data_IF_236291480003
#
_entry.id   IF_236291480003
#
_cell.length_a   1.000
_cell.length_b   1.000
_cell.length_c   1.000
_cell.angle_alpha   90.00
_cell.angle_beta   90.00
_cell.angle_gamma   90.00
#
_symmetry.space_group_name_H-M   'P 1'
#
loop_
_entity.id
_entity.type
_entity.pdbx_description
1 polymer ?
#
# COMPACT_ATOMS: atom_id res chain seq x y z
N UNK A 1 71.03 2.74 23.15
CA UNK A 1 71.13 3.09 24.36
C UNK A 1 71.60 4.52 24.43
N UNK A 2 70.87 5.25 25.03
CA UNK A 2 70.92 6.74 26.53
C UNK A 2 69.73 6.76 27.26
N UNK A 3 70.13 6.74 28.43
CA UNK A 3 69.45 6.17 29.55
C UNK A 3 69.29 7.82 29.93
N UNK A 4 68.29 8.14 31.13
CA UNK A 4 67.61 9.40 31.47
C UNK A 4 67.44 10.37 31.79
N UNK A 5 66.48 11.53 31.76
CA UNK A 5 66.49 11.67 33.56
C UNK A 5 65.34 11.85 33.98
N UNK A 6 65.03 11.10 35.29
CA UNK A 6 63.88 11.79 36.12
C UNK A 6 64.11 12.48 37.19
N UNK A 7 63.24 13.13 37.47
CA UNK A 7 63.13 14.02 38.56
C UNK A 7 63.35 15.67 38.62
N UNK A 8 62.18 16.07 39.76
CA UNK A 8 62.00 17.82 39.47
C UNK A 8 60.63 17.89 38.71
N UNK A 9 59.30 18.72 39.46
CA UNK A 9 58.87 18.39 41.11
C UNK A 9 57.19 18.26 41.07
N UNK A 10 57.26 17.50 42.48
CA UNK A 10 55.91 17.60 42.53
C UNK A 10 55.97 19.12 43.80
N UNK A 11 54.60 19.93 43.49
CA UNK A 11 54.21 20.64 44.26
C UNK A 11 53.29 21.87 43.70
N UNK A 12 52.34 21.74 43.53
CA UNK A 12 51.23 22.39 43.88
C UNK A 12 49.83 21.98 43.59
N UNK A 13 49.34 21.97 44.48
CA UNK A 13 48.88 21.06 45.95
C UNK A 13 48.37 22.22 46.31
N UNK A 14 46.84 22.61 46.31
CA UNK A 14 45.56 23.57 46.96
C UNK A 14 45.78 24.99 46.59
N UNK A 15 44.76 24.68 45.63
CA UNK A 15 43.71 25.92 45.30
C UNK A 15 42.76 25.30 44.40
N UNK A 16 41.19 25.00 44.51
CA UNK A 16 40.13 25.02 43.83
C UNK A 16 39.26 23.90 44.26
N UNK A 17 39.08 23.72 45.71
CA UNK A 17 38.11 23.19 46.33
C UNK A 17 36.57 23.66 45.68
N UNK A 18 36.03 23.89 44.78
CA UNK A 18 34.84 24.64 44.44
C UNK A 18 34.36 23.29 44.10
N UNK A 19 33.13 23.28 45.27
CA UNK A 19 31.68 22.23 45.34
C UNK A 19 30.62 22.86 44.19
N UNK A 20 31.18 21.61 42.83
CA UNK A 20 29.95 21.82 42.53
C UNK A 20 29.11 19.96 42.38
N UNK A 21 28.36 20.17 43.12
CA UNK A 21 26.90 19.35 43.62
C UNK A 21 26.31 19.82 42.95
N UNK A 22 25.98 19.15 41.40
CA UNK A 22 25.79 19.02 40.13
C UNK A 22 24.56 18.08 40.87
N UNK A 23 23.67 19.02 41.45
CA UNK A 23 22.19 17.26 41.43
C UNK A 23 22.08 16.62 40.62
N UNK A 24 22.29 15.55 40.17
CA UNK A 24 21.72 14.85 39.40
C UNK A 24 20.34 14.83 38.81
N UNK A 25 20.15 16.06 37.94
CA UNK A 25 19.07 16.38 37.23
C UNK A 25 18.84 14.64 36.57
N UNK A 26 17.77 13.52 37.11
CA UNK A 26 17.29 13.01 35.74
C UNK A 26 16.88 13.57 34.61
N UNK A 27 17.71 13.27 33.60
CA UNK A 27 17.00 13.47 32.15
C UNK A 27 16.23 12.75 31.59
N UNK A 28 14.76 13.16 31.81
CA UNK A 28 13.57 12.89 31.29
C UNK A 28 13.55 12.69 30.16
N UNK A 29 13.87 11.75 29.35
CA UNK A 29 14.16 12.21 28.19
C UNK A 29 12.49 11.80 27.84
N UNK A 30 12.21 12.69 26.93
CA UNK A 30 10.50 12.17 26.31
C UNK A 30 10.30 10.85 25.50
N UNK A 31 9.92 10.25 26.14
CA UNK A 31 9.92 9.16 25.48
C UNK A 31 8.49 9.86 24.51
N UNK A 32 9.07 9.50 22.92
CA UNK A 32 9.13 9.64 22.08
C UNK A 32 7.17 9.07 21.37
N UNK A 33 6.70 8.68 21.77
CA UNK A 33 5.78 8.21 21.29
C UNK A 33 5.26 8.30 20.03
N UNK A 34 5.87 7.89 18.96
CA UNK A 34 5.96 7.87 17.54
C UNK A 34 4.51 7.20 17.54
N UNK A 35 3.30 8.03 17.45
CA UNK A 35 1.70 7.48 16.87
C UNK A 35 2.68 6.42 15.47
N UNK A 36 1.85 5.17 15.81
CA UNK A 36 2.13 4.71 14.33
C UNK A 36 1.35 4.62 13.62
N UNK A 37 1.57 5.62 12.74
CA UNK A 37 0.38 6.36 11.95
C UNK A 37 0.27 5.15 10.76
N UNK A 38 -0.53 3.98 10.68
CA UNK A 38 -0.87 3.36 9.74
C UNK A 38 -0.38 4.23 8.35
N UNK A 39 0.30 3.54 7.63
CA UNK A 39 0.28 3.94 6.16
C UNK A 39 -1.00 3.43 5.36
N UNK A 40 -1.63 4.71 5.20
CA UNK A 40 -3.10 4.85 4.34
C UNK A 40 -2.92 3.12 3.33
N UNK A 41 -4.14 2.67 2.80
CA UNK A 41 -4.83 1.18 1.91
C UNK A 41 -4.31 2.28 0.45
N UNK A 42 -3.48 1.84 -0.56
CA UNK A 42 -3.25 2.04 -1.73
C UNK A 42 -4.45 1.33 -2.62
N UNK A 43 -5.31 2.37 -3.49
CA UNK A 43 -5.93 1.89 -4.03
C UNK A 43 -5.86 1.60 -5.82
N UNK A 44 -5.58 1.34 -6.84
CA UNK A 44 -5.00 2.12 -7.76
C UNK A 44 -6.22 1.33 -8.67
N UNK A 45 -6.57 2.25 -9.87
CA UNK A 45 -7.44 2.39 -10.58
C UNK A 45 -7.52 2.12 -12.35
N UNK A 46 -7.55 1.29 -12.65
CA UNK A 46 -7.14 1.55 -14.73
C UNK A 46 -8.80 1.64 -14.81
N UNK A 47 -9.18 2.91 -15.64
CA UNK A 47 -10.19 2.85 -15.75
C UNK A 47 -10.55 3.46 -17.49
N UNK A 48 -12.20 4.33 -17.63
CA UNK A 48 -11.92 4.60 -18.70
C UNK A 48 -13.48 5.37 -18.66
N UNK A 49 -13.83 7.00 -19.23
CA UNK A 49 -14.73 7.93 -18.43
C UNK A 49 -16.00 7.43 -19.37
N UNK A 50 -16.22 6.27 -20.52
CA UNK A 50 -17.06 5.89 -21.06
C UNK A 50 -17.39 4.60 -20.73
N UNK A 51 -16.84 4.24 -19.81
CA UNK A 51 -17.60 2.86 -19.06
C UNK A 51 -18.33 2.84 -17.80
N UNK A 52 -19.59 2.43 -17.87
CA UNK A 52 -20.24 2.90 -17.00
C UNK A 52 -19.82 1.89 -15.36
N UNK A 53 -19.47 0.53 -15.59
CA UNK A 53 -18.88 0.00 -14.50
C UNK A 53 -17.83 0.61 -13.87
N UNK A 54 -16.62 1.39 -14.48
CA UNK A 54 -15.60 2.54 -14.10
C UNK A 54 -16.05 3.89 -13.25
N UNK A 55 -17.64 4.52 -13.54
CA UNK A 55 -17.88 5.39 -13.04
C UNK A 55 -18.43 4.72 -11.74
N UNK A 56 -18.91 3.40 -11.71
CA UNK A 56 -19.77 3.25 -10.67
C UNK A 56 -18.70 3.05 -9.64
N UNK A 57 -18.12 2.26 -10.10
CA UNK A 57 -16.80 2.48 -9.25
C UNK A 57 -15.98 3.26 -8.43
N UNK A 58 -15.71 4.58 -9.77
CA UNK A 58 -15.52 6.06 -9.37
C UNK A 58 -16.10 6.90 -8.16
N UNK A 59 -17.59 6.56 -8.77
CA UNK A 59 -19.10 6.92 -7.36
C UNK A 59 -18.67 6.19 -6.05
N UNK A 60 -18.50 5.18 -6.49
CA UNK A 60 -18.70 3.65 -5.02
C UNK A 60 -16.97 5.04 -4.13
N UNK A 61 -15.79 4.43 -4.57
CA UNK A 61 -14.89 4.90 -4.11
C UNK A 61 -14.50 6.47 -3.38
N UNK A 62 -14.99 7.52 -4.28
CA UNK A 62 -15.67 8.69 -4.21
C UNK A 62 -16.03 9.03 -2.55
N UNK A 63 -17.29 7.97 -2.95
CA UNK A 63 -18.34 8.26 -1.40
C UNK A 63 -17.40 7.24 0.06
N UNK A 64 -16.45 6.49 -0.11
CA UNK A 64 -16.22 5.52 0.72
C UNK A 64 -14.56 6.67 1.18
N UNK A 65 -14.17 7.51 0.25
CA UNK A 65 -13.52 8.66 0.43
C UNK A 65 -13.70 9.61 1.62
N UNK A 66 -15.23 9.90 1.75
CA UNK A 66 -15.53 10.56 2.97
C UNK A 66 -15.71 10.12 4.48
N UNK A 67 -15.92 8.90 4.01
CA UNK A 67 -16.22 8.03 5.53
C UNK A 67 -14.60 7.16 5.79
N UNK A 68 -13.84 7.32 5.14
CA UNK A 68 -12.44 6.43 5.34
C UNK A 68 -11.31 7.70 4.98
N UNK A 69 -10.59 7.79 6.29
CA UNK A 69 -9.01 8.38 5.98
C UNK A 69 -7.96 7.77 6.10
N UNK A 70 -8.18 6.43 5.97
CA UNK A 70 -7.17 5.49 5.98
C UNK A 70 -6.97 5.11 4.43
N UNK A 71 -7.58 5.32 3.33
CA UNK A 71 -7.31 4.70 1.81
C UNK A 71 -6.46 5.75 1.70
N UNK A 72 -6.17 5.83 0.19
CA UNK A 72 -5.75 6.43 -0.94
C UNK A 72 -5.66 5.93 -1.88
N UNK A 73 -6.60 6.82 -3.52
CA UNK A 73 -7.20 6.23 -4.77
C UNK A 73 -6.39 7.27 -5.57
N UNK A 74 -5.72 6.43 -6.69
CA UNK A 74 -5.14 6.76 -7.43
C UNK A 74 -5.74 6.29 -8.91
N UNK A 75 -6.32 7.13 -9.81
CA UNK A 75 -6.82 6.60 -11.17
C UNK A 75 -6.03 6.62 -12.40
N UNK A 76 -6.05 5.52 -13.69
CA UNK A 76 -5.29 5.69 -15.17
C UNK A 76 -6.15 5.96 -15.65
N UNK A 77 -5.75 6.67 -16.35
CA UNK A 77 -7.26 6.72 -17.28
C UNK A 77 -6.16 5.75 -18.99
N UNK A 78 -6.98 5.14 -19.14
CA UNK A 78 -6.79 4.41 -20.03
C UNK A 78 -6.69 5.14 -21.56
N UNK A 79 -7.20 6.15 -21.82
CA UNK A 79 -6.99 6.96 -23.21
C UNK A 79 -5.57 7.66 -23.08
N UNK A 80 -4.36 7.61 -22.26
CA UNK A 80 -3.37 7.64 -22.20
C UNK A 80 -2.50 6.60 -22.27
N UNK A 81 -1.39 6.77 -23.17
CA UNK A 81 -0.88 5.80 -24.12
C UNK A 81 0.08 5.09 -22.92
N UNK A 82 0.89 5.90 -21.92
CA UNK A 82 1.39 5.53 -20.77
C UNK A 82 0.24 4.07 -19.97
N UNK A 83 -0.79 4.91 -19.59
CA UNK A 83 -1.44 3.64 -18.66
C UNK A 83 -2.01 2.59 -19.66
N UNK A 84 -1.99 3.18 -20.93
CA UNK A 84 -2.98 1.76 -21.70
C UNK A 84 -1.88 0.83 -21.64
N UNK A 85 -0.68 1.09 -22.15
CA UNK A 85 0.91 0.21 -21.72
C UNK A 85 0.91 -0.63 -20.84
N UNK A 86 0.92 -0.08 -19.58
CA UNK A 86 1.08 -0.68 -18.37
C UNK A 86 -0.14 -1.68 -18.20
N UNK A 87 -1.30 -1.05 -18.53
CA UNK A 87 -2.61 -1.95 -18.04
C UNK A 87 -2.38 -3.25 -19.32
N UNK A 88 -1.70 -2.91 -20.50
CA UNK A 88 -1.58 -4.26 -21.17
C UNK A 88 -0.70 -5.17 -20.72
N UNK A 89 0.53 -4.80 -19.97
CA UNK A 89 1.50 -5.40 -19.21
C UNK A 89 0.96 -6.25 -18.31
N UNK A 90 0.34 -6.06 -17.61
CA UNK A 90 -0.26 -6.13 -16.51
C UNK A 90 -1.41 -7.79 -16.93
N UNK A 91 -2.29 -7.29 -17.59
CA UNK A 91 -3.03 -8.26 -18.14
C UNK A 91 -2.14 -9.58 -18.33
N UNK A 92 -1.60 -9.18 -19.44
CA UNK A 92 0.00 -9.96 -19.75
C UNK A 92 0.38 -10.85 -18.97
N UNK A 93 0.69 -10.27 -18.08
CA UNK A 93 1.89 -10.65 -16.69
C UNK A 93 0.62 -11.67 -16.17
N UNK A 94 -0.63 -11.52 -15.93
CA UNK A 94 -1.34 -11.92 -14.88
C UNK A 94 -2.50 -12.88 -15.49
N UNK A 95 -2.36 -12.92 -16.86
CA UNK A 95 -2.92 -13.81 -17.72
C UNK A 95 -5.01 -13.52 -17.90
N UNK A 96 -5.17 -12.47 -17.29
CA UNK A 96 -6.42 -11.70 -17.42
C UNK A 96 -6.84 -11.07 -17.98
N UNK A 97 -8.35 -11.31 -18.27
CA UNK A 97 -8.77 -9.89 -19.45
C UNK A 97 -8.82 -9.04 -19.67
N UNK A 98 -8.64 -8.48 -20.53
CA UNK A 98 -8.57 -6.67 -21.24
C UNK A 98 -9.87 -6.37 -20.56
N UNK A 99 -10.42 -6.26 -19.09
CA UNK A 99 -11.88 -5.33 -19.57
C UNK A 99 -11.17 -4.04 -18.75
N UNK A 100 -12.70 -3.50 -17.57
CA UNK A 100 -12.24 -2.15 -17.33
C UNK A 100 -13.57 -1.74 -16.16
N UNK A 101 -13.44 -1.68 -14.86
CA UNK A 101 -12.67 -1.24 -14.25
C UNK A 101 -11.44 -2.52 -13.86
N UNK A 102 -10.01 -2.20 -13.68
CA UNK A 102 -9.35 -3.50 -12.97
C UNK A 102 -8.69 -2.73 -11.97
N UNK A 103 -8.62 -2.99 -10.25
CA UNK A 103 -8.48 -2.02 -9.04
C UNK A 103 -7.45 -3.33 -8.92
N UNK A 104 -6.18 -2.43 -8.10
CA UNK A 104 -5.47 -3.03 -7.05
C UNK A 104 -5.44 -2.56 -6.25
N UNK A 105 -5.84 -3.23 -4.67
CA UNK A 105 -5.67 -2.55 -3.55
C UNK A 105 -4.89 -3.54 -2.90
N UNK A 106 -4.05 -2.78 -2.28
CA UNK A 106 -2.99 -3.14 -1.77
C UNK A 106 -1.60 -4.19 -2.65
N UNK A 107 -2.22 -5.20 -2.56
CA UNK A 107 -1.61 -6.66 -3.11
C UNK A 107 -2.28 -7.64 -4.16
N UNK A 108 -3.88 -7.10 -4.22
CA UNK A 108 -5.44 -7.94 -4.66
C UNK A 108 -5.53 -7.12 -5.85
N UNK A 109 -6.07 -7.99 -6.75
CA UNK A 109 -6.64 -7.70 -8.42
C UNK A 109 -7.87 -7.73 -7.99
N UNK A 110 -8.41 -6.56 -8.21
CA UNK A 110 -10.25 -6.93 -8.02
C UNK A 110 -10.67 -6.83 -9.98
N UNK A 111 -11.19 -7.24 -10.66
CA UNK A 111 -11.43 -7.54 -11.87
C UNK A 111 -13.45 -6.80 -12.12
N UNK A 112 -13.71 -5.35 -12.48
CA UNK A 112 -14.50 -5.49 -12.97
C UNK A 112 -15.61 -4.29 -11.76
N UNK A 113 -16.58 -4.16 -11.51
CA UNK A 113 -17.33 -3.35 -10.60
C UNK A 113 -19.22 -3.78 -10.69
N UNK A 114 -19.48 -4.37 -9.89
CA UNK A 114 -20.84 -4.65 -9.85
C UNK A 114 -21.78 -3.56 -9.10
N UNK A 115 -21.80 -3.18 -8.14
CA UNK A 115 -22.69 -2.18 -7.27
C UNK A 115 -21.89 -2.26 -5.58
N UNK A 116 -22.40 -1.58 -5.15
CA UNK A 116 -21.60 -1.14 -3.82
C UNK A 116 -21.60 -2.15 -2.43
N UNK A 117 -23.05 -3.14 -2.99
CA UNK A 117 -23.30 -4.01 -1.58
C UNK A 117 -23.13 -5.11 -2.23
N UNK A 118 -22.18 -5.41 -3.72
CA UNK A 118 -21.62 -6.79 -3.79
C UNK A 118 -20.13 -6.71 -3.89
N UNK A 119 -19.46 -6.25 -4.96
CA UNK A 119 -18.35 -5.91 -5.17
C UNK A 119 -17.59 -4.65 -4.31
N UNK A 120 -18.23 -3.61 -3.95
CA UNK A 120 -17.78 -2.70 -3.12
C UNK A 120 -17.71 -3.24 -1.28
N UNK A 121 -18.76 -4.00 -1.01
CA UNK A 121 -18.35 -5.00 0.38
C UNK A 121 -17.67 -5.72 0.22
N UNK A 122 -16.93 -6.52 -0.95
CA UNK A 122 -15.91 -7.26 -1.36
C UNK A 122 -14.51 -6.37 -0.92
N UNK A 123 -14.54 -5.02 -1.80
CA UNK A 123 -13.71 -4.29 -2.03
C UNK A 123 -13.15 -3.72 -0.44
N UNK A 124 -14.14 -3.18 0.23
CA UNK A 124 -13.96 -2.57 1.96
C UNK A 124 -13.13 -3.75 2.63
N UNK A 125 -13.50 -5.11 2.69
CA UNK A 125 -12.88 -6.00 3.22
C UNK A 125 -11.24 -7.07 2.95
N UNK A 126 -11.35 -6.52 1.76
CA UNK A 126 -10.05 -6.37 0.84
C UNK A 126 -8.87 -5.32 1.37
N UNK A 127 -9.64 -3.95 1.53
CA UNK A 127 -8.82 -3.06 2.34
C UNK A 127 -8.66 -2.97 3.56
N UNK A 128 -9.41 -3.72 4.55
CA UNK A 128 -9.11 -3.99 6.37
C UNK A 128 -7.93 -5.22 6.22
N UNK A 129 -8.30 -5.85 5.13
CA UNK A 129 -7.06 -7.29 5.61
C UNK A 129 -6.19 -6.58 4.63
N UNK A 130 -5.77 -5.58 3.77
CA UNK A 130 -4.40 -5.01 3.52
C UNK A 130 -3.87 -4.08 4.41
N UNK A 131 -4.14 -3.54 5.68
CA UNK A 131 -3.76 -2.76 6.32
C UNK A 131 -2.60 -3.44 7.11
N UNK A 132 -1.28 -2.81 7.00
CA UNK A 132 -0.60 -2.59 7.92
C UNK A 132 0.10 -3.98 7.05
N UNK A 133 0.27 -4.18 6.19
CA UNK A 133 0.49 -5.21 5.14
C UNK A 133 1.39 -4.55 3.77
N UNK A 134 2.53 -5.28 2.70
CA UNK A 134 3.04 -4.48 2.07
C UNK A 134 2.01 -3.83 0.97
N UNK A 135 2.18 -3.27 0.01
CA UNK A 135 1.10 -2.54 -0.90
C UNK A 135 2.24 -2.22 -2.04
N UNK A 136 1.54 -2.08 -3.49
CA UNK A 136 1.97 -2.13 -4.70
C UNK A 136 1.23 -1.25 -5.28
N UNK A 137 2.22 -0.15 -5.86
CA UNK A 137 1.30 0.76 -7.18
C UNK A 137 1.10 -0.54 -8.46
N UNK A 138 0.61 -0.36 -9.16
CA UNK A 138 0.77 -0.92 -10.49
C UNK A 138 2.11 -0.97 -11.04
N UNK A 139 2.62 -0.50 -11.26
CA UNK A 139 4.43 -0.62 -11.72
C UNK A 139 5.36 -1.40 -10.94
N UNK A 140 5.12 -1.18 -9.31
CA UNK A 140 5.43 -1.83 -8.68
C UNK A 140 5.34 -3.75 -8.08
N UNK A 141 4.27 -3.39 -8.53
CA UNK A 141 3.58 -4.90 -8.59
C UNK A 141 4.28 -5.80 -9.85
N UNK A 142 3.75 -5.08 -10.94
CA UNK A 142 4.64 -5.65 -12.32
C UNK A 142 6.12 -5.83 -12.18
N UNK A 143 6.87 -4.97 -11.45
CA UNK A 143 8.00 -5.03 -11.49
C UNK A 143 8.71 -5.91 -10.25
N UNK A 144 7.72 -6.40 -9.50
CA UNK A 144 7.61 -7.46 -8.57
C UNK A 144 7.60 -9.22 -9.62
N UNK A 145 7.32 -8.87 -10.54
CA UNK A 145 7.02 -10.44 -11.05
C UNK A 145 5.55 -10.59 -11.01
N UNK A 146 4.63 -10.16 -10.73
CA UNK A 146 3.22 -10.63 -10.34
C UNK A 146 2.91 -12.28 -9.59
N UNK A 147 1.64 -12.20 -9.72
CA UNK A 147 1.26 -13.08 -8.82
C UNK A 147 0.84 -12.88 -7.38
N UNK A 148 -0.15 -11.42 -7.19
CA UNK A 148 -0.65 -11.09 -6.34
C UNK A 148 -2.03 -11.96 -6.41
N UNK A 149 -3.26 -11.70 -5.38
CA UNK A 149 -4.62 -12.67 -4.95
C UNK A 149 -5.18 -11.86 -5.91
N UNK A 150 -5.84 -12.51 -6.96
CA UNK A 150 -6.43 -11.77 -7.56
C UNK A 150 -8.17 -12.44 -7.51
N UNK A 151 -8.96 -11.74 -7.47
CA UNK A 151 -10.57 -11.78 -7.25
C UNK A 151 -11.35 -10.95 -8.41
N UNK A 152 -12.33 -12.08 -9.42
CA UNK A 152 -12.64 -12.10 -9.90
C UNK A 152 -14.55 -11.48 -9.75
N UNK A 153 -15.09 -10.26 -9.94
CA UNK A 153 -16.44 -10.77 -10.08
C UNK A 153 -17.37 -11.15 -10.97
N UNK A 154 -18.12 -12.43 -10.39
CA UNK A 154 -19.10 -13.06 -11.43
C UNK A 154 -20.12 -11.59 -12.16
N UNK A 155 -19.64 -11.43 -13.26
CA UNK A 155 -20.90 -10.38 -13.79
C UNK A 155 -20.49 -9.78 -14.80
N UNK A 156 -20.14 -10.57 -16.08
CA UNK A 156 -19.70 -9.47 -17.15
C UNK A 156 -19.23 -9.55 -18.37
N UNK A 157 -18.84 -10.60 -18.76
CA UNK A 157 -18.30 -11.39 -20.01
C UNK A 157 -19.09 -12.63 -20.22
N UNK A 158 -20.27 -12.28 -21.17
CA UNK A 158 -21.29 -13.21 -21.64
C UNK A 158 -20.86 -13.02 -23.14
N UNK A 159 -19.94 -13.94 -23.93
CA UNK A 159 -20.18 -14.22 -25.13
C UNK A 159 -21.91 -14.82 -25.46
N UNK A 160 -22.64 -14.41 -26.33
CA UNK A 160 -23.46 -14.99 -26.93
C UNK A 160 -23.95 -16.08 -26.86
N UNK A 161 -24.23 -17.42 -25.97
CA UNK A 161 -24.93 -18.41 -26.37
C UNK A 161 -25.25 -19.39 -25.07
N UNK A 162 -24.80 -19.40 -24.21
CA UNK A 162 -25.23 -20.52 -22.98
C UNK A 162 -25.16 -20.13 -21.67
N UNK A 163 -26.28 -20.49 -21.40
CA UNK A 163 -27.11 -19.93 -19.98
C UNK A 163 -26.20 -20.23 -18.39
N UNK A 164 -25.68 -19.36 -17.77
CA UNK A 164 -24.84 -19.11 -16.77
C UNK A 164 -25.79 -19.86 -15.47
N UNK A 165 -24.93 -20.91 -14.89
CA UNK A 165 -25.35 -21.30 -13.85
C UNK A 165 -24.54 -21.14 -12.80
N UNK A 166 -25.28 -20.22 -11.88
CA UNK A 166 -24.36 -19.67 -10.31
C UNK A 166 -23.94 -20.90 -9.61
N UNK A 167 -22.50 -20.89 -9.34
CA UNK A 167 -22.38 -21.47 -8.27
C UNK A 167 -20.63 -22.36 -8.52
N UNK A 168 -20.15 -21.34 -8.13
CA UNK A 168 -18.88 -21.01 -7.55
C UNK A 168 -17.75 -20.23 -7.27
N UNK A 169 -17.45 -19.61 -6.51
CA UNK A 169 -16.64 -19.18 -5.68
C UNK A 169 -15.11 -20.00 -6.00
N UNK A 170 -14.03 -19.78 -7.23
CA UNK A 170 -12.63 -19.93 -6.99
C UNK A 170 -11.88 -18.81 -6.71
N UNK A 171 -10.79 -19.01 -5.95
CA UNK A 171 -9.56 -18.03 -6.22
C UNK A 171 -8.95 -19.16 -6.81
N UNK A 172 -8.59 -18.38 -8.46
CA UNK A 172 -7.33 -18.31 -9.07
C UNK A 172 -6.16 -18.22 -8.76
N UNK A 173 -5.53 -19.59 -8.19
CA UNK A 173 -4.16 -19.63 -8.19
C UNK A 173 -3.56 -19.86 -9.44
N UNK A 174 -2.84 -19.19 -10.06
CA UNK A 174 -1.84 -18.85 -11.10
C UNK A 174 -0.25 -19.60 -10.56
N UNK A 175 -0.01 -21.01 -11.06
CA UNK A 175 0.70 -22.01 -10.40
C UNK A 175 1.97 -21.48 -11.21
#
# INVERSE_FOLDING_TARGET
MKLSKKLISIAWLALGLLSFVGTAMAAEQPEQIAEIIEEPVRIEVFERYDCKHCQDEEEFLTELLTERSDILVTYYDLYEEENEALWKELAELEGIPKVTPITLIGNTIVQGFGTADTTGVMMETIIDNSKGKTQYSFQEFIDAGGSGIIQEVDGGACEEGETCSSDSYTPLLVN
#
